data_IF_616221086913
#
_entry.id   IF_616221086913
#
_cell.length_a   1.000
_cell.length_b   1.000
_cell.length_c   1.000
_cell.angle_alpha   90.00
_cell.angle_beta   90.00
_cell.angle_gamma   90.00
#
_symmetry.space_group_name_H-M   'P 1'
#
loop_
_entity.id
_entity.type
_entity.pdbx_description
1 polymer ?
#
# COMPACT_ATOMS: atom_id res chain seq x y z
N UNK A 1 -2.33 -62.39 -32.81
CA UNK A 1 -1.57 -61.35 -32.80
C UNK A 1 -2.53 -59.85 -32.78
N UNK A 2 -3.70 -59.78 -32.42
CA UNK A 2 -4.74 -58.33 -32.60
C UNK A 2 -5.45 -58.27 -31.51
N UNK A 3 -4.81 -58.07 -30.26
CA UNK A 3 -5.71 -57.92 -28.64
C UNK A 3 -4.43 -56.57 -28.02
N UNK A 4 -3.60 -56.29 -28.58
CA UNK A 4 -2.66 -55.25 -27.40
C UNK A 4 -2.95 -54.04 -28.55
N UNK A 5 -3.33 -54.02 -29.37
CA UNK A 5 -3.18 -52.43 -30.15
C UNK A 5 -4.54 -51.70 -30.03
N UNK A 6 -5.52 -52.39 -29.64
CA UNK A 6 -7.13 -51.98 -29.67
C UNK A 6 -7.37 -51.11 -28.33
N UNK A 7 -6.87 -51.72 -27.39
CA UNK A 7 -6.21 -51.47 -25.89
C UNK A 7 -5.25 -49.62 -25.53
N UNK A 8 -4.59 -50.16 -26.12
CA UNK A 8 -3.91 -48.79 -26.64
C UNK A 8 -4.34 -47.74 -27.08
N UNK A 9 -5.06 -47.49 -27.88
CA UNK A 9 -6.03 -46.72 -28.93
C UNK A 9 -7.35 -46.01 -27.98
N UNK A 10 -7.92 -46.56 -27.17
CA UNK A 10 -9.06 -46.76 -26.62
C UNK A 10 -8.14 -45.59 -24.83
N UNK A 11 -7.11 -46.04 -24.44
CA UNK A 11 -6.47 -45.28 -23.27
C UNK A 11 -6.04 -43.76 -23.69
N UNK A 12 -5.96 -43.67 -25.10
CA UNK A 12 -4.68 -42.10 -25.81
C UNK A 12 -6.38 -41.82 -25.84
N UNK A 13 -7.38 -41.93 -26.32
CA UNK A 13 -8.42 -41.30 -26.64
C UNK A 13 -9.35 -40.65 -25.38
N UNK A 14 -9.21 -41.82 -23.99
CA UNK A 14 -9.79 -41.24 -23.18
C UNK A 14 -9.19 -40.21 -22.39
N UNK A 15 -7.69 -40.17 -22.04
CA UNK A 15 -7.10 -38.95 -22.14
C UNK A 15 -7.12 -37.93 -22.58
N UNK A 16 -6.91 -37.91 -24.01
CA UNK A 16 -7.29 -36.57 -24.61
C UNK A 16 -9.10 -35.89 -24.29
N UNK A 17 -9.67 -36.99 -23.85
CA UNK A 17 -10.83 -36.01 -23.80
C UNK A 17 -10.97 -35.81 -22.32
N UNK A 18 -10.09 -36.06 -21.18
CA UNK A 18 -10.31 -35.58 -20.38
C UNK A 18 -9.10 -34.36 -19.72
N UNK A 19 -8.31 -33.78 -20.86
CA UNK A 19 -7.37 -32.81 -21.17
C UNK A 19 -8.57 -31.59 -21.57
N UNK A 20 -9.35 -32.02 -22.10
CA UNK A 20 -10.24 -30.95 -23.37
C UNK A 20 -11.75 -30.64 -22.24
N UNK A 21 -11.94 -31.50 -21.16
CA UNK A 21 -13.21 -31.74 -20.52
C UNK A 21 -12.79 -30.54 -19.44
N UNK A 22 -11.43 -30.01 -19.11
CA UNK A 22 -11.12 -29.13 -17.82
C UNK A 22 -10.78 -27.51 -18.35
N UNK A 23 -11.37 -27.29 -19.47
CA UNK A 23 -11.36 -25.86 -20.44
C UNK A 23 -12.05 -25.17 -20.15
N UNK A 24 -13.62 -25.61 -19.60
CA UNK A 24 -14.35 -25.00 -18.61
C UNK A 24 -14.71 -24.89 -16.84
N UNK A 25 -13.43 -24.44 -16.24
CA UNK A 25 -12.87 -23.56 -15.20
C UNK A 25 -13.97 -22.48 -15.29
N UNK A 26 -14.99 -21.94 -14.80
CA UNK A 26 -15.30 -20.49 -14.58
C UNK A 26 -13.97 -19.72 -13.83
N UNK A 27 -13.05 -19.59 -14.33
CA UNK A 27 -12.09 -18.91 -13.47
C UNK A 27 -12.53 -17.75 -12.99
N UNK A 28 -12.28 -17.50 -11.60
CA UNK A 28 -12.69 -16.64 -10.93
C UNK A 28 -12.09 -15.25 -11.37
N UNK A 29 -12.79 -14.40 -11.71
CA UNK A 29 -12.58 -13.49 -11.77
C UNK A 29 -10.74 -12.80 -11.58
N UNK A 30 -9.48 -13.11 -12.42
CA UNK A 30 -8.56 -12.46 -12.02
C UNK A 30 -7.79 -11.24 -11.81
N UNK A 31 -7.34 -11.09 -11.03
CA UNK A 31 -7.03 -9.83 -10.07
C UNK A 31 -6.83 -8.57 -10.67
N UNK A 32 -6.38 -8.83 -12.23
CA UNK A 32 -6.66 -7.91 -12.99
C UNK A 32 -8.14 -6.98 -13.28
N UNK A 33 -8.88 -7.74 -13.65
CA UNK A 33 -10.75 -7.69 -13.94
C UNK A 33 -10.76 -6.82 -12.44
N UNK A 34 -10.68 -7.64 -11.32
CA UNK A 34 -10.63 -6.97 -10.16
C UNK A 34 -10.64 -5.71 -10.13
N UNK A 35 -9.95 -5.21 -10.03
CA UNK A 35 -8.91 -3.80 -9.83
C UNK A 35 -9.72 -3.18 -10.50
N UNK A 36 -9.93 -3.40 -12.32
CA UNK A 36 -10.69 -2.64 -13.18
C UNK A 36 -11.77 -2.06 -12.41
N UNK A 37 -12.80 -3.24 -12.37
CA UNK A 37 -13.74 -3.28 -11.87
C UNK A 37 -14.23 -2.03 -10.31
N UNK A 38 -13.25 -2.28 -9.27
CA UNK A 38 -12.74 -1.51 -8.35
C UNK A 38 -12.82 0.15 -8.93
N UNK A 39 -12.07 0.24 -9.91
CA UNK A 39 -11.73 1.31 -10.22
C UNK A 39 -13.02 1.84 -11.00
N UNK A 40 -13.51 1.72 -11.74
CA UNK A 40 -15.04 1.83 -12.46
C UNK A 40 -15.90 2.28 -11.08
N UNK A 41 -15.96 1.07 -9.66
CA UNK A 41 -16.93 1.46 -9.09
C UNK A 41 -16.53 2.92 -8.40
N UNK A 42 -15.06 3.41 -8.06
CA UNK A 42 -14.84 4.57 -7.16
C UNK A 42 -14.88 5.59 -8.23
N UNK A 43 -14.93 5.18 -9.76
CA UNK A 43 -15.00 6.43 -10.66
C UNK A 43 -16.88 6.94 -10.78
N UNK A 44 -17.82 5.70 -10.78
CA UNK A 44 -18.99 5.95 -10.62
C UNK A 44 -19.33 6.92 -9.50
N UNK A 45 -18.71 5.71 -8.07
CA UNK A 45 -19.36 6.46 -7.16
C UNK A 45 -18.94 7.86 -6.81
N UNK A 46 -17.95 8.33 -7.31
CA UNK A 46 -17.41 10.08 -7.39
C UNK A 46 -18.12 10.79 -8.12
N UNK A 47 -18.78 10.41 -9.35
CA UNK A 47 -20.11 11.21 -10.27
C UNK A 47 -20.92 11.20 -9.57
N UNK A 48 -21.65 10.09 -8.93
CA UNK A 48 -23.20 10.20 -7.80
C UNK A 48 -22.56 11.28 -6.98
N UNK A 49 -21.52 10.89 -6.36
CA UNK A 49 -21.11 11.83 -4.88
C UNK A 49 -22.05 13.60 -5.67
N UNK A 50 -21.30 13.55 -6.68
CA UNK A 50 -20.97 15.05 -7.45
C UNK A 50 -22.45 15.19 -7.76
N UNK A 51 -23.03 14.62 -8.40
CA UNK A 51 -24.66 15.11 -8.50
C UNK A 51 -25.42 15.07 -6.99
N UNK A 52 -24.65 14.53 -6.09
CA UNK A 52 -25.87 14.88 -4.79
C UNK A 52 -25.97 15.80 -3.89
N UNK A 53 -27.32 16.43 -3.91
CA UNK A 53 -27.29 17.57 -2.89
C UNK A 53 -27.30 16.93 -1.19
N UNK A 54 -26.15 17.99 -0.24
CA UNK A 54 -25.76 17.70 0.62
C UNK A 54 -26.82 18.79 1.75
N UNK A 55 -26.96 18.80 2.79
CA UNK A 55 -27.38 19.60 3.44
C UNK A 55 -26.86 21.02 4.41
N UNK A 56 -25.12 20.85 3.93
CA UNK A 56 -24.31 21.73 4.16
C UNK A 56 -22.93 21.01 2.96
N UNK A 57 -22.15 22.42 3.36
CA UNK A 57 -20.68 22.36 2.90
C UNK A 57 -20.15 21.29 3.50
N UNK A 58 -19.84 21.24 4.45
CA UNK A 58 -18.90 20.28 5.37
C UNK A 58 -19.25 19.08 4.96
N UNK A 59 -20.58 18.45 5.30
CA UNK A 59 -20.72 17.27 4.67
C UNK A 59 -20.85 16.63 3.33
N UNK A 60 -20.61 17.72 2.51
CA UNK A 60 -20.44 17.71 1.24
C UNK A 60 -19.00 17.80 0.72
N UNK A 61 -18.05 18.08 2.06
CA UNK A 61 -16.68 18.09 1.65
C UNK A 61 -16.40 16.66 1.98
N UNK A 62 -16.55 16.02 3.14
CA UNK A 62 -16.53 14.81 4.01
C UNK A 62 -16.48 14.18 3.19
N UNK A 63 -17.64 13.62 2.61
CA UNK A 63 -18.20 12.68 0.97
C UNK A 63 -17.28 12.65 0.13
N UNK A 64 -17.25 13.93 -0.35
CA UNK A 64 -16.19 13.75 -1.90
C UNK A 64 -14.79 13.81 -1.33
N UNK A 65 -14.55 14.25 -0.59
CA UNK A 65 -13.23 13.86 0.18
C UNK A 65 -12.64 12.28 0.09
N UNK A 66 -13.73 11.45 0.99
CA UNK A 66 -14.09 10.24 0.69
C UNK A 66 -13.66 9.13 -0.92
N UNK A 67 -14.70 10.34 -1.24
CA UNK A 67 -14.68 9.70 -2.77
C UNK A 67 -13.07 9.62 -3.15
N UNK A 68 -12.71 11.35 -3.73
CA UNK A 68 -11.56 11.23 -4.14
C UNK A 68 -10.28 10.75 -3.50
N UNK A 69 -10.18 10.50 -2.11
CA UNK A 69 -9.10 9.45 -1.62
C UNK A 69 -9.12 7.88 -2.53
N UNK A 70 -10.74 7.31 -2.29
CA UNK A 70 -10.64 6.42 -2.91
C UNK A 70 -10.36 6.26 -4.12
N UNK A 71 -11.19 7.32 -4.89
CA UNK A 71 -10.62 6.83 -6.78
C UNK A 71 -8.82 7.24 -6.75
N UNK A 72 -8.63 8.27 -6.06
CA UNK A 72 -6.35 8.55 -6.12
C UNK A 72 -5.99 6.67 -5.41
N UNK A 73 -6.39 6.12 -4.94
CA UNK A 73 -6.04 5.00 -4.44
C UNK A 73 -5.94 3.88 -5.54
N UNK A 74 -7.66 3.56 -6.05
CA UNK A 74 -7.72 2.86 -7.39
C UNK A 74 -7.11 2.82 -8.11
N UNK A 75 -6.98 4.37 -8.72
CA UNK A 75 -6.02 4.57 -9.78
C UNK A 75 -4.37 4.19 -9.35
N UNK A 76 -4.07 4.48 -8.42
CA UNK A 76 -2.45 3.93 -8.12
C UNK A 76 -2.63 2.62 -8.54
N UNK A 77 -3.55 1.57 -7.86
CA UNK A 77 -3.45 0.10 -7.99
C UNK A 77 -3.50 -0.54 -9.79
N UNK A 78 -3.66 0.43 -10.31
CA UNK A 78 -3.66 0.29 -11.62
C UNK A 78 -2.48 1.04 -12.33
N UNK A 79 -1.52 1.14 -12.01
CA UNK A 79 -0.23 1.69 -12.57
C UNK A 79 -0.64 3.33 -12.94
N UNK A 80 -2.04 3.93 -12.59
CA UNK A 80 -2.55 5.64 -13.51
C UNK A 80 -1.85 6.62 -12.28
N UNK A 81 -0.82 6.50 -12.13
CA UNK A 81 0.01 7.26 -10.58
C UNK A 81 -0.25 8.58 -10.95
N UNK A 82 -0.70 9.46 -12.38
CA UNK A 82 -0.50 10.64 -12.69
C UNK A 82 -2.51 10.87 -12.58
N UNK A 83 -2.91 10.20 -12.84
CA UNK A 83 -4.62 10.39 -12.53
C UNK A 83 -4.46 10.21 -10.70
N UNK A 84 -4.19 9.60 -10.11
CA UNK A 84 -4.10 9.42 -8.89
C UNK A 84 -3.82 10.82 -8.13
N UNK A 85 -3.13 11.13 -8.39
CA UNK A 85 -2.43 12.14 -7.90
C UNK A 85 -3.57 13.61 -8.22
N UNK A 86 -4.07 13.95 -9.37
CA UNK A 86 -5.16 14.18 -9.93
C UNK A 86 -6.24 14.30 -9.36
N UNK A 87 -6.39 13.15 -9.17
CA UNK A 87 -7.35 12.89 -8.10
C UNK A 87 -7.80 13.54 -6.52
N UNK A 88 -6.41 13.39 -6.65
CA UNK A 88 -6.12 13.94 -4.73
C UNK A 88 -6.33 15.18 -5.15
N UNK A 89 -5.77 16.15 -5.99
CA UNK A 89 -5.60 17.37 -5.88
C UNK A 89 -6.83 18.67 -6.34
N UNK A 90 -7.94 17.40 -6.47
CA UNK A 90 -9.59 17.82 -7.16
C UNK A 90 -10.34 17.99 -5.31
N UNK A 91 -9.84 17.14 -4.56
CA UNK A 91 -10.18 17.39 -2.84
C UNK A 91 -10.20 18.78 -2.76
N UNK A 92 -11.79 18.72 -1.93
CA UNK A 92 -12.10 20.35 -1.62
C UNK A 92 -11.40 20.29 0.17
N UNK A 93 -10.41 20.96 -0.24
CA UNK A 93 -9.55 21.68 1.19
C UNK A 93 -10.20 22.83 1.42
N UNK A 94 -9.91 23.46 2.56
CA UNK A 94 -9.78 24.65 2.66
C UNK A 94 -7.85 24.87 2.66
N UNK A 95 -7.33 25.35 1.20
CA UNK A 95 -6.29 26.15 1.45
C UNK A 95 -6.03 27.35 2.34
N UNK A 96 -4.94 27.39 3.12
CA UNK A 96 -4.36 27.89 4.46
C UNK A 96 -3.19 28.23 3.74
N UNK A 97 -3.12 29.14 2.86
CA UNK A 97 -1.49 29.84 2.25
C UNK A 97 -0.70 29.68 3.44
N UNK A 98 0.14 28.89 3.08
CA UNK A 98 1.94 29.13 3.72
C UNK A 98 1.99 31.01 4.14
N UNK A 99 2.16 31.18 5.44
CA UNK A 99 2.88 32.79 5.60
C UNK A 99 4.06 33.05 4.86
N UNK A 100 4.19 34.13 4.69
CA UNK A 100 5.51 34.82 4.13
C UNK A 100 6.68 34.34 4.92
N UNK A 101 6.42 34.15 6.50
CA UNK A 101 7.84 33.54 7.27
C UNK A 101 7.72 32.16 6.90
N UNK A 102 6.72 31.18 6.16
CA UNK A 102 6.67 29.76 6.37
C UNK A 102 7.63 29.98 5.14
N UNK A 103 7.37 30.45 3.78
CA UNK A 103 8.06 30.68 2.51
C UNK A 103 9.27 31.29 2.91
N UNK A 104 9.80 32.37 3.65
CA UNK A 104 11.12 32.65 3.88
C UNK A 104 11.73 32.27 4.42
N UNK A 105 11.83 31.25 5.33
CA UNK A 105 12.05 29.64 6.20
C UNK A 105 12.97 29.03 5.51
N UNK A 106 12.50 28.87 4.07
CA UNK A 106 13.00 27.47 3.25
C UNK A 106 13.87 28.53 1.93
N UNK A 107 13.58 30.00 1.58
CA UNK A 107 14.42 30.42 1.08
C UNK A 107 16.00 30.82 0.77
N UNK A 108 16.46 30.43 2.14
CA UNK A 108 18.39 29.93 2.30
C UNK A 108 18.38 28.09 2.15
N UNK A 109 17.72 27.50 2.28
CA UNK A 109 17.23 26.08 2.32
C UNK A 109 18.29 26.13 0.82
N UNK A 110 19.53 25.06 1.19
CA UNK A 110 20.34 24.10 0.33
C UNK A 110 19.61 23.18 -0.12
N UNK A 111 19.64 22.77 -1.33
CA UNK A 111 19.09 21.57 -1.62
C UNK A 111 20.36 20.24 -1.89
N UNK A 112 19.90 19.65 -1.62
CA UNK A 112 21.21 18.44 -1.57
C UNK A 112 19.86 16.93 -1.17
N UNK A 113 21.12 15.94 -1.58
CA UNK A 113 20.32 14.93 -1.69
C UNK A 113 19.43 14.16 -0.46
N UNK A 114 18.03 13.50 -0.90
CA UNK A 114 17.28 13.05 0.34
C UNK A 114 17.75 12.22 1.53
N UNK A 115 18.44 10.90 0.18
CA UNK A 115 18.85 9.89 1.15
C UNK A 115 19.38 10.20 1.68
N UNK A 116 20.78 10.86 1.11
CA UNK A 116 22.18 10.91 1.79
C UNK A 116 21.61 11.37 3.34
N UNK A 117 21.06 13.06 3.09
CA UNK A 117 20.15 13.95 4.22
C UNK A 117 19.78 12.96 5.17
N UNK A 118 19.07 11.99 4.89
CA UNK A 118 18.06 11.51 6.08
C UNK A 118 18.90 10.22 6.83
N UNK A 119 19.85 9.62 6.02
CA UNK A 119 20.85 8.44 6.08
C UNK A 119 21.79 9.26 7.11
N UNK A 120 21.95 10.05 7.29
CA UNK A 120 23.15 10.77 8.02
C UNK A 120 22.52 11.39 8.78
N UNK A 121 21.53 11.90 9.23
CA UNK A 121 20.73 11.89 10.62
C UNK A 121 20.22 10.71 11.18
N UNK A 122 19.82 9.40 10.37
CA UNK A 122 19.24 7.98 10.73
C UNK A 122 20.36 7.56 11.67
N UNK A 123 21.73 7.75 11.37
CA UNK A 123 22.99 6.97 12.43
C UNK A 123 22.70 7.70 13.93
N UNK A 124 22.25 8.88 14.04
CA UNK A 124 22.01 9.23 15.49
C UNK A 124 20.83 8.64 15.96
N UNK A 125 19.28 8.45 14.81
CA UNK A 125 18.21 8.18 15.93
C UNK A 125 18.37 6.41 16.08
N UNK A 126 17.21 5.86 16.64
CA UNK A 126 16.32 4.65 16.46
C UNK A 126 15.85 4.67 15.87
N UNK A 127 14.75 5.20 14.99
CA UNK A 127 13.32 5.45 14.74
C UNK A 127 13.51 6.35 13.48
N UNK A 128 13.03 6.11 12.52
CA UNK A 128 12.54 6.69 11.36
C UNK A 128 11.85 6.61 10.94
N UNK A 129 10.74 7.82 10.63
CA UNK A 129 9.01 7.53 10.44
C UNK A 129 9.21 8.46 9.17
N UNK A 130 8.89 7.66 8.09
CA UNK A 130 8.23 8.27 6.71
C UNK A 130 7.02 8.27 6.23
N UNK A 131 6.48 10.03 6.05
CA UNK A 131 5.43 9.62 5.77
C UNK A 131 5.04 9.02 4.31
N UNK A 132 3.72 8.64 3.61
CA UNK A 132 4.11 8.56 2.84
C UNK A 132 1.64 8.99 2.54
N UNK A 133 1.68 9.18 1.28
CA UNK A 133 0.28 9.04 0.46
C UNK A 133 -0.31 7.82 -0.16
N UNK A 134 -1.18 7.87 0.11
CA UNK A 134 -1.63 5.92 -0.46
C UNK A 134 -1.85 6.35 -1.89
N UNK A 135 -2.15 7.24 -2.68
CA UNK A 135 -2.25 7.34 -3.64
C UNK A 135 -1.08 7.33 -4.51
N UNK A 136 0.44 7.69 -3.86
CA UNK A 136 1.65 8.66 -4.51
C UNK A 136 2.09 6.84 -4.47
N UNK A 137 2.26 6.24 -5.65
CA UNK A 137 3.24 5.27 -5.41
C UNK A 137 4.79 5.22 -5.45
N UNK A 138 4.87 6.72 -6.25
CA UNK A 138 6.91 6.90 -5.80
C UNK A 138 7.12 7.40 -4.23
N UNK A 139 6.25 7.66 -3.91
CA UNK A 139 6.59 7.26 -1.99
C UNK A 139 7.30 6.03 -1.58
N UNK A 140 6.43 4.66 -2.22
CA UNK A 140 6.76 3.93 -2.15
C UNK A 140 8.10 3.27 -2.69
N UNK A 141 8.33 3.99 -3.83
CA UNK A 141 10.11 3.93 -4.30
C UNK A 141 11.20 4.64 -4.00
N UNK A 142 10.27 5.82 -3.45
CA UNK A 142 11.52 6.38 -2.89
C UNK A 142 11.71 5.82 -0.87
N UNK A 143 11.04 5.16 -0.81
CA UNK A 143 11.05 4.35 0.48
C UNK A 143 11.72 3.31 0.46
N UNK A 144 11.53 2.58 -0.96
CA UNK A 144 12.72 1.21 -0.84
C UNK A 144 14.36 1.38 -1.24
N UNK A 145 14.39 2.81 -1.54
CA UNK A 145 15.70 3.40 -2.20
C UNK A 145 16.21 3.49 -0.47
N UNK A 146 15.50 3.86 0.16
CA UNK A 146 15.92 4.50 1.70
C UNK A 146 16.00 3.60 2.59
N UNK A 147 14.60 2.82 2.59
CA UNK A 147 15.69 1.21 3.06
C UNK A 147 16.78 0.86 2.58
N UNK A 148 17.11 0.45 1.65
CA UNK A 148 18.54 -0.17 1.26
C UNK A 148 19.61 0.46 1.94
N UNK A 149 19.98 1.81 1.85
CA UNK A 149 20.52 2.77 2.54
C UNK A 149 20.26 2.81 4.02
N UNK A 150 19.13 2.75 4.44
CA UNK A 150 19.16 2.63 6.23
C UNK A 150 19.34 0.92 6.97
N UNK A 151 19.10 0.05 5.58
CA UNK A 151 20.06 -1.07 6.62
C UNK A 151 21.61 -1.56 6.29
N UNK A 152 21.95 -0.63 5.58
CA UNK A 152 23.68 -0.12 5.73
C UNK A 152 23.73 0.50 6.92
N UNK A 153 23.00 0.80 7.65
CA UNK A 153 23.15 2.02 8.82
C UNK A 153 22.79 1.22 10.02
N UNK A 154 22.35 -0.10 9.53
CA UNK A 154 22.08 -0.99 11.00
C UNK A 154 20.46 -1.11 11.34
N UNK A 155 19.13 -0.04 10.01
CA UNK A 155 18.37 -0.51 10.37
C UNK A 155 18.06 -2.07 9.87
N UNK A 156 16.78 -2.54 10.92
CA UNK A 156 16.91 -4.12 10.66
C UNK A 156 15.49 -4.49 10.65
N UNK A 157 14.39 -3.17 11.28
CA UNK A 157 12.88 -3.54 11.65
C UNK A 157 12.28 -2.79 10.84
N UNK A 158 11.16 -3.33 10.23
CA UNK A 158 10.67 -2.23 8.92
C UNK A 158 9.22 -2.57 8.97
N UNK A 159 8.48 -1.18 9.80
CA UNK A 159 6.85 -1.43 10.17
C UNK A 159 6.35 -0.47 8.77
N UNK A 160 5.43 -1.17 8.38
CA UNK A 160 4.48 -0.50 7.57
C UNK A 160 2.87 -0.31 8.02
N UNK A 161 2.04 0.27 7.31
CA UNK A 161 0.32 0.56 7.38
C UNK A 161 -0.25 -0.37 6.41
N UNK A 162 -0.20 -1.47 6.58
CA UNK A 162 -0.45 -2.33 5.36
C UNK A 162 -0.44 -3.77 6.44
N UNK A 163 0.20 -4.28 7.46
CA UNK A 163 0.27 -5.40 8.15
C UNK A 163 -0.99 -5.27 8.87
N UNK A 164 -2.19 -6.06 8.36
CA UNK A 164 -2.72 -6.36 9.66
C UNK A 164 -3.01 -7.72 10.37
N UNK A 165 -3.19 -7.63 11.81
CA UNK A 165 -3.01 -8.78 12.90
C UNK A 165 -3.55 -9.78 12.73
N UNK A 166 -4.21 -10.22 11.78
CA UNK A 166 -5.46 -11.08 10.96
C UNK A 166 -4.77 -12.05 10.50
N UNK A 167 -3.92 -13.14 11.40
CA UNK A 167 -3.87 -14.72 11.04
C UNK A 167 -3.27 -14.99 9.31
N UNK A 168 -2.45 -14.18 9.03
CA UNK A 168 -1.60 -14.53 8.05
C UNK A 168 -0.47 -13.96 7.67
N UNK A 169 0.09 -12.96 8.85
CA UNK A 169 1.90 -12.17 8.26
C UNK A 169 2.03 -12.91 7.14
N UNK A 170 2.41 -12.11 6.01
CA UNK A 170 2.58 -13.02 4.55
C UNK A 170 4.19 -13.31 4.88
N UNK A 171 4.41 -12.79 5.60
CA UNK A 171 5.86 -12.34 5.77
C UNK A 171 6.70 -13.56 6.21
N UNK A 172 6.16 -14.51 7.13
CA UNK A 172 6.61 -15.92 7.16
C UNK A 172 6.25 -17.05 5.67
N UNK A 173 5.86 -16.60 4.82
CA UNK A 173 5.75 -17.49 3.76
C UNK A 173 6.66 -17.15 2.60
N UNK A 174 7.51 -15.91 2.72
CA UNK A 174 8.53 -15.73 1.89
C UNK A 174 8.30 -15.17 0.48
N UNK A 175 6.78 -14.63 0.99
CA UNK A 175 6.78 -13.74 -0.41
C UNK A 175 5.11 -12.84 -0.23
N UNK A 176 4.58 -11.80 -1.33
CA UNK A 176 3.94 -10.89 -0.53
C UNK A 176 2.82 -11.50 -1.14
N UNK A 177 2.03 -11.50 0.01
CA UNK A 177 0.30 -11.88 -0.61
C UNK A 177 -0.64 -10.42 -0.47
N UNK A 178 -1.55 -11.16 -1.48
CA UNK A 178 -2.24 -9.51 -1.85
C UNK A 178 -3.79 -10.00 -0.33
N UNK A 179 -3.42 -10.85 0.20
CA UNK A 179 -4.27 -11.42 1.40
C UNK A 179 -3.51 -10.29 2.77
N UNK A 180 -2.56 -9.82 2.48
CA UNK A 180 -1.62 -9.23 3.51
C UNK A 180 -2.64 -7.99 3.73
N UNK A 181 -3.14 -7.28 3.27
CA UNK A 181 -3.77 -5.58 3.32
C UNK A 181 -3.74 -5.10 2.12
N UNK A 182 -5.17 -4.10 1.73
CA UNK A 182 -5.15 -3.69 0.38
C UNK A 182 -4.08 -2.94 -0.02
N UNK A 183 -3.05 -2.38 0.75
CA UNK A 183 -1.82 -2.26 0.00
C UNK A 183 -0.70 -2.96 -0.62
N UNK A 184 -0.67 -3.86 -0.37
CA UNK A 184 0.09 -5.33 -0.68
C UNK A 184 -0.63 -5.37 -2.61
N UNK A 185 -1.80 -5.14 -2.85
CA UNK A 185 -2.16 -5.47 -3.88
C UNK A 185 -1.75 -4.29 -5.02
N UNK A 186 -0.78 -3.32 -4.41
CA UNK A 186 -0.17 -1.94 -5.30
C UNK A 186 1.07 -2.78 -5.62
N UNK A 187 1.58 -2.48 -6.75
CA UNK A 187 2.52 -3.59 -7.53
C UNK A 187 4.05 -2.88 -6.84
N UNK A 188 3.99 -1.26 -6.89
CA UNK A 188 5.16 -0.53 -6.28
C UNK A 188 5.47 -0.69 -4.50
N UNK A 189 4.16 -0.71 -3.90
CA UNK A 189 4.11 -1.46 -2.61
C UNK A 189 4.81 -2.91 -2.52
N UNK A 190 4.17 -3.67 -3.27
CA UNK A 190 4.45 -4.88 -3.11
C UNK A 190 6.11 -5.70 -3.61
N UNK A 191 7.11 -4.58 -4.63
CA UNK A 191 8.57 -4.54 -5.30
C UNK A 191 8.70 -4.38 -3.73
N UNK A 192 8.63 -2.97 -3.32
CA UNK A 192 9.41 -2.73 -1.93
C UNK A 192 9.12 -3.23 -0.74
N UNK A 193 7.98 -3.92 -0.82
CA UNK A 193 8.16 -5.55 0.40
C UNK A 193 8.69 -6.62 -0.03
N UNK A 194 8.90 -6.52 -1.68
CA UNK A 194 9.92 -7.65 -2.04
C UNK A 194 11.74 -7.67 -1.79
N UNK A 195 11.71 -6.39 -1.83
CA UNK A 195 13.10 -6.01 -1.96
C UNK A 195 13.25 -6.09 -0.05
N UNK A 196 12.38 -5.59 0.42
CA UNK A 196 12.72 -5.58 2.01
C UNK A 196 13.28 -7.13 2.35
N UNK A 197 12.14 -8.36 1.85
CA UNK A 197 12.59 -9.56 2.12
C UNK A 197 13.96 -10.10 1.76
N UNK A 198 14.42 -9.53 0.70
CA UNK A 198 15.55 -10.18 -0.01
C UNK A 198 16.67 -9.21 1.02
N UNK A 199 16.40 -8.12 1.16
CA UNK A 199 17.53 -7.35 2.53
C UNK A 199 17.74 -7.77 3.87
N UNK A 200 16.45 -9.21 3.93
CA UNK A 200 16.30 -9.99 5.24
C UNK A 200 15.75 -8.58 6.43
N UNK A 201 14.58 -7.84 5.98
CA UNK A 201 14.08 -7.13 7.03
C UNK A 201 13.43 -7.95 7.90
N UNK A 202 13.51 -7.43 9.37
CA UNK A 202 12.54 -8.03 10.60
C UNK A 202 10.80 -7.18 10.39
N UNK A 203 10.19 -7.37 9.77
CA UNK A 203 8.62 -7.23 9.43
C UNK A 203 7.86 -7.06 10.77
N UNK A 204 6.90 -5.51 10.83
CA UNK A 204 6.17 -5.48 12.19
C UNK A 204 5.22 -4.69 12.14
N UNK A 205 4.12 -5.84 12.55
CA UNK A 205 2.66 -4.48 12.05
C UNK A 205 2.57 -3.89 13.29
N UNK A 206 1.63 -2.42 13.66
CA UNK A 206 1.51 -1.48 14.55
C UNK A 206 0.25 -1.25 14.11
N UNK A 207 -0.41 -1.45 13.33
CA UNK A 207 -1.68 -1.32 12.58
C UNK A 207 -2.95 -1.64 14.12
N UNK A 208 -3.80 -1.11 14.82
CA UNK A 208 -4.33 -1.40 15.75
C UNK A 208 -5.47 -2.52 15.49
N UNK A 209 -5.51 -3.51 16.37
CA UNK A 209 -6.62 -4.86 16.33
C UNK A 209 -7.93 -4.29 16.17
N UNK A 210 -8.24 -3.64 17.34
CA UNK A 210 -9.57 -3.46 17.69
C UNK A 210 -9.93 -1.48 17.40
N UNK A 211 -11.15 -1.32 16.42
CA UNK A 211 -11.35 0.16 16.68
C UNK A 211 -11.13 1.01 15.57
N UNK A 212 -11.81 2.12 15.51
CA UNK A 212 -11.53 3.49 14.65
C UNK A 212 -10.05 3.73 14.79
N UNK A 213 -8.91 3.44 13.83
CA UNK A 213 -7.46 4.27 14.35
C UNK A 213 -7.68 5.60 14.94
N UNK A 214 -8.28 6.56 14.44
CA UNK A 214 -8.34 7.88 15.13
C UNK A 214 -8.78 7.72 16.64
N UNK A 215 -9.50 6.44 17.31
CA UNK A 215 -9.22 5.99 18.35
C UNK A 215 -8.21 6.38 19.65
N UNK A 216 -8.48 7.45 20.94
CA UNK A 216 -7.24 7.12 21.90
C UNK A 216 -6.52 5.60 22.06
N UNK A 217 -7.60 4.90 22.06
CA UNK A 217 -6.93 3.53 21.79
C UNK A 217 -6.19 2.97 21.29
N UNK A 218 -6.85 2.98 19.70
CA UNK A 218 -5.87 2.79 18.73
C UNK A 218 -4.25 3.70 18.64
N UNK A 219 -4.16 4.88 18.69
CA UNK A 219 -2.90 5.52 19.03
C UNK A 219 -2.63 4.86 20.10
N UNK A 220 -3.00 4.74 21.61
CA UNK A 220 -2.14 4.34 22.66
C UNK A 220 -1.72 2.61 22.26
N UNK A 221 -2.48 1.67 21.35
CA UNK A 221 -2.15 0.81 20.82
C UNK A 221 -0.85 0.93 20.26
N UNK A 222 -0.76 1.57 18.95
CA UNK A 222 0.26 2.19 18.14
C UNK A 222 1.66 2.05 18.73
N UNK A 223 1.68 3.30 19.19
CA UNK A 223 2.99 3.98 20.24
C UNK A 223 3.29 2.85 21.32
N UNK A 224 2.01 1.96 21.83
CA UNK A 224 2.94 0.50 23.11
C UNK A 224 3.25 -0.37 21.88
N UNK A 225 3.13 -0.24 20.98
CA UNK A 225 3.55 -1.09 20.01
C UNK A 225 4.82 -0.84 19.24
N UNK A 226 5.46 0.51 19.20
CA UNK A 226 6.58 0.84 18.85
C UNK A 226 7.56 0.95 19.69
N UNK A 227 7.41 0.94 21.20
CA UNK A 227 7.93 0.97 22.65
C UNK A 227 8.03 -0.19 22.88
N UNK A 228 7.47 -1.31 22.72
CA UNK A 228 7.75 -2.44 23.42
C UNK A 228 8.98 -3.68 22.47
N UNK A 229 9.26 -2.56 21.52
CA UNK A 229 10.52 -3.48 20.36
C UNK A 229 11.63 -3.60 20.85
N UNK A 230 12.52 -4.86 20.37
CA UNK A 230 13.88 -5.07 20.95
C UNK A 230 15.04 -3.47 19.97
N UNK A 231 15.92 -3.17 21.18
CA UNK A 231 17.15 -2.43 21.12
C UNK A 231 17.50 -2.02 19.68
N UNK A 232 16.73 -2.79 18.53
CA UNK A 232 17.30 -2.32 17.49
C UNK A 232 16.68 -0.87 16.72
N UNK A 233 17.51 -0.76 15.50
CA UNK A 233 16.87 0.67 14.81
C UNK A 233 15.72 0.23 13.73
N UNK A 234 15.01 0.93 13.70
CA UNK A 234 13.38 0.48 13.14
C UNK A 234 13.33 2.20 11.65
N UNK A 235 12.43 1.54 10.64
CA UNK A 235 11.80 2.33 9.67
C UNK A 235 10.34 1.74 10.09
N UNK A 236 9.63 2.80 10.35
CA UNK A 236 8.00 2.84 9.91
C UNK A 236 7.85 3.75 8.66
N UNK A 237 6.73 3.23 8.04
CA UNK A 237 5.78 3.82 6.92
C UNK A 237 4.51 4.04 7.28
N UNK A 238 4.45 5.29 7.23
CA UNK A 238 3.54 5.84 8.49
C UNK A 238 2.02 6.68 6.59
N UNK A 239 1.02 6.50 7.02
CA UNK A 239 0.17 7.53 6.24
C UNK A 239 0.45 9.18 6.83
N UNK A 240 -0.12 9.74 5.86
CA UNK A 240 0.26 11.48 5.77
C UNK A 240 -0.27 12.23 7.04
N UNK A 241 -1.50 11.46 7.89
CA UNK A 241 -2.02 12.45 8.66
C UNK A 241 -3.07 11.11 9.89
N UNK A 242 -2.95 11.68 10.62
CA UNK A 242 -2.54 12.43 11.86
C UNK A 242 -1.50 10.84 12.59
N UNK A 243 -0.55 10.81 12.31
CA UNK A 243 0.36 9.83 12.96
C UNK A 243 1.28 10.68 14.27
N UNK A 244 0.42 9.82 15.35
CA UNK A 244 0.60 10.29 16.71
C UNK A 244 -0.24 11.29 17.15
#
# INVERSE_FOLDING_TARGET
MLSQFSLRLLVALTCLVHICAHAGSTEAPGAHTTRLKQLKEAETGLLEAQSRTYPDDKAKRAVLNSKYLSLGLMRSMVADGDGAVAAFNRMPVEDVPATKSEFDSINHAIAEDAIAAIVREAKKTRVVILNEAHHVPMHRAFAMKLARELKKAGYTYLACEAFSMYDDFPLQKQYVSEKAGILTKESTYANFLRDAMQGQWKFVSYEPVNGPRESEMAKKSGAKNIQARPQGKSLYLCRLWPCL
#
